data_IF_528744948140
#
_entry.id   IF_528744948140
#
_cell.length_a   1.000
_cell.length_b   1.000
_cell.length_c   1.000
_cell.angle_alpha   90.00
_cell.angle_beta   90.00
_cell.angle_gamma   90.00
#
_symmetry.space_group_name_H-M   'P 1'
#
loop_
_entity.id
_entity.type
_entity.pdbx_description
1 polymer ?
#
# COMPACT_ATOMS: atom_id res chain seq x y z
N UNK A 1 -39.20 -39.79 -48.86
CA UNK A 1 -38.59 -38.20 -49.17
C UNK A 1 -39.87 -36.99 -48.76
N UNK A 2 -39.07 -35.88 -48.21
CA UNK A 2 -39.72 -34.80 -47.92
C UNK A 2 -38.70 -34.42 -46.50
N UNK A 3 -38.11 -33.10 -46.97
CA UNK A 3 -36.90 -32.48 -46.65
C UNK A 3 -37.43 -31.69 -45.44
N UNK A 4 -36.58 -31.74 -44.36
CA UNK A 4 -36.19 -31.15 -42.85
C UNK A 4 -35.60 -30.05 -43.23
N UNK A 5 -35.39 -28.94 -41.79
CA UNK A 5 -34.92 -28.09 -41.97
C UNK A 5 -35.39 -26.80 -41.66
N UNK A 6 -36.18 -26.41 -40.58
CA UNK A 6 -36.42 -25.04 -40.19
C UNK A 6 -35.67 -24.84 -38.70
N UNK A 7 -34.34 -24.89 -38.22
CA UNK A 7 -34.10 -24.37 -36.95
C UNK A 7 -33.67 -23.33 -36.84
N UNK A 8 -33.84 -22.04 -36.01
CA UNK A 8 -33.20 -20.88 -35.90
C UNK A 8 -32.16 -21.17 -35.51
N UNK A 9 -30.98 -20.29 -36.00
CA UNK A 9 -29.41 -19.93 -35.67
C UNK A 9 -29.95 -19.45 -34.54
N UNK A 10 -29.60 -19.71 -33.64
CA UNK A 10 -28.62 -19.32 -31.82
C UNK A 10 -27.26 -19.28 -32.23
N UNK A 11 -26.73 -18.50 -32.71
CA UNK A 11 -25.02 -18.20 -32.58
C UNK A 11 -24.54 -16.90 -33.35
N UNK A 12 -25.04 -15.62 -32.61
CA UNK A 12 -23.64 -15.14 -32.63
C UNK A 12 -23.36 -14.28 -31.69
N UNK A 13 -23.83 -14.20 -30.11
CA UNK A 13 -23.88 -13.08 -29.30
C UNK A 13 -23.18 -13.67 -28.03
N UNK A 14 -22.03 -14.89 -28.17
CA UNK A 14 -21.18 -15.02 -27.18
C UNK A 14 -20.02 -14.51 -27.12
N UNK A 15 -19.59 -14.16 -28.29
CA UNK A 15 -18.21 -13.23 -28.63
C UNK A 15 -18.13 -11.97 -28.16
N UNK A 16 -19.39 -11.47 -28.68
CA UNK A 16 -19.30 -10.01 -28.46
C UNK A 16 -19.74 -9.70 -27.08
N UNK A 17 -20.42 -10.45 -26.09
CA UNK A 17 -20.27 -10.64 -24.76
C UNK A 17 -19.33 -10.20 -24.22
N UNK A 18 -18.43 -11.51 -24.53
CA UNK A 18 -17.18 -11.86 -23.85
C UNK A 18 -16.30 -10.70 -24.35
N UNK A 19 -16.05 -10.19 -25.54
CA UNK A 19 -15.35 -9.27 -25.81
C UNK A 19 -15.59 -7.56 -24.91
N UNK A 20 -16.90 -7.67 -25.22
CA UNK A 20 -17.56 -6.24 -23.99
C UNK A 20 -16.92 -6.68 -22.74
N UNK A 21 -17.34 -7.59 -21.98
CA UNK A 21 -16.99 -8.14 -20.59
C UNK A 21 -15.44 -7.64 -20.53
N UNK A 22 -14.31 -7.84 -21.32
CA UNK A 22 -13.43 -7.98 -21.15
C UNK A 22 -12.54 -6.56 -21.54
N UNK A 23 -13.42 -5.58 -22.34
CA UNK A 23 -12.94 -4.43 -22.39
C UNK A 23 -13.23 -3.59 -20.85
N UNK A 24 -14.66 -4.11 -20.66
CA UNK A 24 -15.60 -3.33 -19.40
C UNK A 24 -14.92 -3.98 -17.75
N UNK A 25 -13.81 -4.85 -18.19
CA UNK A 25 -13.26 -5.16 -16.50
C UNK A 25 -12.30 -4.50 -16.35
N UNK A 26 -12.59 -3.78 -15.22
CA UNK A 26 -11.63 -2.63 -14.82
C UNK A 26 -10.44 -3.67 -14.12
N UNK A 27 -8.91 -2.73 -14.43
CA UNK A 27 -8.07 -3.43 -14.09
C UNK A 27 -7.12 -5.07 -14.85
N UNK A 28 -8.06 -4.73 -16.34
CA UNK A 28 -7.55 -5.73 -17.40
C UNK A 28 -6.31 -6.18 -17.62
N UNK A 29 -5.43 -4.84 -17.48
CA UNK A 29 -3.95 -4.60 -17.39
C UNK A 29 -3.19 -4.91 -16.43
N UNK A 30 -3.56 -5.49 -15.12
CA UNK A 30 -3.39 -6.42 -13.80
C UNK A 30 -3.47 -7.71 -13.49
N UNK A 31 -2.83 -8.24 -14.44
CA UNK A 31 -2.58 -9.70 -14.76
C UNK A 31 -2.86 -10.80 -13.13
N UNK A 32 -2.08 -10.22 -12.11
CA UNK A 32 -1.89 -10.16 -10.50
C UNK A 32 -3.27 -10.00 -10.07
N UNK A 33 -3.57 -8.97 -9.87
CA UNK A 33 -5.10 -8.86 -9.46
C UNK A 33 -6.04 -9.86 -9.68
N UNK A 34 -6.16 -9.94 -10.59
CA UNK A 34 -7.70 -10.51 -11.00
C UNK A 34 -7.56 -12.06 -10.36
N UNK A 35 -5.77 -12.88 -10.25
CA UNK A 35 -5.79 -13.94 -9.12
C UNK A 35 -6.29 -13.90 -7.83
N UNK A 36 -5.20 -12.49 -7.58
CA UNK A 36 -5.90 -12.09 -6.22
C UNK A 36 -7.24 -12.00 -5.95
N UNK A 37 -7.94 -11.51 -6.29
CA UNK A 37 -9.28 -10.91 -6.80
C UNK A 37 -9.91 -12.45 -6.32
N UNK A 38 -9.74 -13.25 -7.40
CA UNK A 38 -10.43 -14.95 -6.97
C UNK A 38 -9.81 -15.72 -6.11
N UNK A 39 -8.86 -14.79 -5.26
CA UNK A 39 -8.70 -15.92 -3.75
C UNK A 39 -9.12 -14.85 -2.99
N UNK A 40 -9.49 -13.62 -2.77
CA UNK A 40 -10.25 -13.12 -1.75
C UNK A 40 -11.60 -13.45 -2.10
N UNK A 41 -12.01 -13.41 -2.92
CA UNK A 41 -14.17 -14.03 -3.33
C UNK A 41 -13.85 -15.63 -2.72
N UNK A 42 -12.67 -16.10 -3.08
CA UNK A 42 -12.95 -17.75 -2.48
C UNK A 42 -12.56 -17.97 -0.75
N UNK A 43 -11.87 -16.75 -0.39
CA UNK A 43 -11.99 -16.45 1.34
C UNK A 43 -13.08 -16.17 2.08
N UNK A 44 -14.29 -15.54 1.63
CA UNK A 44 -15.40 -15.29 1.63
C UNK A 44 -16.09 -16.11 2.19
N UNK A 45 -17.52 -16.10 2.90
CA UNK A 45 -18.04 -17.25 2.88
C UNK A 45 -19.11 -17.88 1.82
N UNK A 46 -19.08 -19.01 1.44
CA UNK A 46 -20.21 -18.99 0.30
C UNK A 46 -21.53 -18.22 -0.02
N UNK A 47 -22.10 -17.95 0.85
CA UNK A 47 -23.47 -17.16 1.02
C UNK A 47 -23.86 -15.91 0.50
N UNK A 48 -22.07 -15.27 0.60
CA UNK A 48 -22.03 -13.94 -0.32
C UNK A 48 -22.30 -13.91 -1.80
N UNK A 49 -21.96 -15.10 -2.17
CA UNK A 49 -21.73 -15.03 -3.68
C UNK A 49 -22.89 -15.46 -4.70
N UNK A 50 -23.92 -15.73 -3.67
CA UNK A 50 -25.37 -15.73 -4.05
C UNK A 50 -25.13 -16.94 -5.75
N UNK A 51 -24.40 -18.19 -4.85
CA UNK A 51 -24.50 -19.00 -6.13
C UNK A 51 -25.80 -19.87 -6.27
N UNK A 52 -26.09 -20.79 -7.27
CA UNK A 52 -27.04 -22.12 -7.42
C UNK A 52 -26.38 -23.26 -6.05
N UNK A 53 -27.45 -23.94 -5.62
CA UNK A 53 -26.48 -24.56 -4.60
C UNK A 53 -26.04 -25.90 -5.62
N UNK A 54 -26.19 -26.19 -6.87
CA UNK A 54 -25.98 -27.47 -7.43
C UNK A 54 -24.18 -27.24 -8.42
N UNK A 55 -23.72 -25.87 -8.28
CA UNK A 55 -22.68 -25.44 -9.01
C UNK A 55 -21.37 -25.56 -7.97
N UNK A 56 -19.71 -26.22 -8.97
CA UNK A 56 -18.76 -26.44 -8.06
C UNK A 56 -17.82 -25.18 -8.43
N UNK A 57 -17.94 -24.48 -7.33
CA UNK A 57 -17.08 -23.40 -7.08
C UNK A 57 -15.33 -23.28 -7.35
N UNK A 58 -14.72 -24.66 -7.69
CA UNK A 58 -13.76 -25.08 -8.01
C UNK A 58 -13.17 -24.83 -9.72
N UNK A 59 -14.43 -24.73 -10.11
CA UNK A 59 -14.62 -23.85 -11.57
C UNK A 59 -14.23 -22.67 -11.52
N UNK A 60 -13.09 -21.93 -12.05
CA UNK A 60 -12.46 -20.74 -12.43
C UNK A 60 -13.11 -20.37 -13.24
N UNK A 61 -14.01 -20.53 -14.37
CA UNK A 61 -14.82 -20.31 -15.13
C UNK A 61 -16.34 -19.73 -14.83
N UNK A 62 -16.85 -21.00 -13.88
CA UNK A 62 -17.76 -20.44 -13.40
C UNK A 62 -17.95 -19.33 -12.30
N UNK A 63 -17.05 -18.70 -11.55
CA UNK A 63 -17.05 -18.04 -10.64
C UNK A 63 -16.94 -16.59 -11.63
N UNK A 64 -16.03 -16.66 -12.45
CA UNK A 64 -16.06 -15.47 -13.57
C UNK A 64 -17.15 -14.70 -14.19
N UNK A 65 -17.99 -15.84 -14.67
CA UNK A 65 -19.51 -15.66 -15.05
C UNK A 65 -20.31 -15.16 -14.42
N UNK A 66 -20.48 -15.83 -13.02
CA UNK A 66 -21.20 -14.85 -12.10
C UNK A 66 -20.63 -13.72 -11.38
N UNK A 67 -19.34 -13.89 -10.84
CA UNK A 67 -18.96 -12.97 -9.97
C UNK A 67 -18.84 -11.43 -11.05
N UNK A 68 -18.21 -11.72 -11.97
CA UNK A 68 -18.14 -10.92 -12.98
C UNK A 68 -18.76 -9.42 -13.58
N UNK A 69 -19.78 -9.77 -13.95
CA UNK A 69 -21.13 -9.31 -13.94
C UNK A 69 -21.74 -8.57 -12.88
N UNK A 70 -22.18 -9.14 -11.97
CA UNK A 70 -22.24 -8.59 -10.45
C UNK A 70 -21.08 -7.57 -10.01
N UNK A 71 -19.67 -7.64 -9.76
CA UNK A 71 -18.63 -7.04 -10.00
C UNK A 71 -18.74 -5.22 -10.44
N UNK A 72 -19.26 -5.79 -11.96
CA UNK A 72 -18.87 -4.64 -13.30
C UNK A 72 -20.33 -3.56 -12.90
N UNK A 73 -21.51 -4.54 -12.42
CA UNK A 73 -22.41 -3.75 -12.20
C UNK A 73 -22.46 -2.65 -10.78
N UNK A 74 -21.62 -3.39 -9.89
CA UNK A 74 -21.30 -2.53 -8.45
C UNK A 74 -20.78 -1.73 -9.17
N UNK A 75 -19.65 -1.22 -9.82
CA UNK A 75 -18.45 -0.46 -10.44
C UNK A 75 -19.44 0.58 -11.00
N UNK A 76 -20.51 0.19 -11.67
CA UNK A 76 -21.29 1.43 -12.49
C UNK A 76 -21.94 1.78 -11.68
N UNK A 77 -22.42 1.18 -10.73
CA UNK A 77 -23.75 2.19 -9.66
C UNK A 77 -23.10 2.83 -8.86
N UNK A 78 -21.59 2.45 -8.39
CA UNK A 78 -20.68 3.61 -7.93
C UNK A 78 -20.09 4.83 -8.45
N UNK A 79 -20.24 4.76 -9.82
CA UNK A 79 -19.50 5.73 -10.81
C UNK A 79 -20.61 6.21 -11.23
N UNK A 80 -21.96 6.44 -10.96
CA UNK A 80 -22.91 7.26 -10.92
C UNK A 80 -22.88 8.34 -10.17
N UNK A 81 -23.67 9.63 -11.23
CA UNK A 81 -23.61 10.89 -10.93
C UNK A 81 -24.18 10.91 -9.47
N UNK A 82 -23.71 11.68 -8.13
CA UNK A 82 -24.65 12.03 -6.72
C UNK A 82 -24.24 10.72 -5.28
N UNK A 83 -24.44 10.94 -4.31
CA UNK A 83 -24.03 10.61 -3.10
C UNK A 83 -25.14 9.10 -3.07
N UNK A 84 -23.87 7.82 -3.45
CA UNK A 84 -24.27 6.70 -3.34
C UNK A 84 -24.09 6.24 -2.01
N UNK A 85 -24.95 5.48 -1.57
CA UNK A 85 -24.63 4.44 -0.18
C UNK A 85 -24.17 3.15 -0.35
N UNK A 86 -23.86 2.32 0.57
CA UNK A 86 -24.21 0.47 0.42
C UNK A 86 -25.74 0.25 0.38
N UNK A 87 -26.46 0.95 1.20
CA UNK A 87 -28.04 0.38 0.66
C UNK A 87 -28.41 0.95 -0.42
N UNK A 88 -28.51 2.16 -1.30
CA UNK A 88 -29.12 2.66 -2.43
C UNK A 88 -28.42 1.11 -3.64
N UNK A 89 -27.02 1.08 -3.36
CA UNK A 89 -26.06 -0.03 -4.53
C UNK A 89 -27.13 -1.50 -4.32
N UNK A 90 -26.85 -1.47 -2.84
CA UNK A 90 -27.67 -3.16 -2.47
C UNK A 90 -29.30 -3.51 -3.08
N UNK A 91 -29.82 -2.53 -2.91
CA UNK A 91 -31.44 -1.73 -3.26
C UNK A 91 -31.56 -2.43 -4.75
N UNK A 92 -30.95 -1.49 -5.76
CA UNK A 92 -30.40 -1.33 -7.43
C UNK A 92 -30.35 -2.70 -7.35
N UNK A 93 -29.45 -3.97 -6.92
CA UNK A 93 -28.81 -4.84 -7.03
C UNK A 93 -30.83 -6.18 -7.68
N UNK A 94 -31.09 -5.66 -6.04
CA UNK A 94 -32.16 -6.69 -6.13
C UNK A 94 -33.20 -6.15 -6.65
N UNK A 95 -33.83 -5.27 -6.80
CA UNK A 95 -34.39 -4.28 -8.08
C UNK A 95 -34.54 -5.19 -9.33
N UNK A 96 -32.64 -5.12 -9.91
CA UNK A 96 -32.52 -6.01 -11.41
C UNK A 96 -32.41 -7.71 -11.22
N UNK A 97 -32.66 -8.12 -10.05
CA UNK A 97 -32.92 -9.37 -10.22
C UNK A 97 -31.57 -9.96 -10.29
N UNK A 98 -30.30 -9.48 -10.22
CA UNK A 98 -29.17 -9.84 -9.80
C UNK A 98 -28.73 -10.47 -8.97
N UNK A 99 -29.40 -10.61 -7.95
CA UNK A 99 -29.63 -11.46 -7.01
C UNK A 99 -31.26 -11.48 -6.63
N UNK A 100 -30.90 -12.97 -6.31
CA UNK A 100 -31.91 -13.95 -5.91
C UNK A 100 -32.47 -13.81 -4.43
N UNK A 101 -33.18 -12.81 -4.10
CA UNK A 101 -33.92 -13.02 -2.82
C UNK A 101 -34.43 -13.98 -2.02
N UNK A 102 -34.07 -15.55 -1.82
CA UNK A 102 -34.23 -16.19 -1.27
C UNK A 102 -35.28 -15.13 0.30
N UNK A 103 -36.42 -15.71 0.47
CA UNK A 103 -37.84 -14.99 1.61
C UNK A 103 -37.02 -14.03 2.63
N UNK A 104 -35.54 -14.28 2.92
CA UNK A 104 -35.29 -14.44 4.43
C UNK A 104 -34.34 -12.94 4.31
N UNK A 105 -34.30 -12.62 5.76
CA UNK A 105 -33.91 -11.32 5.91
C UNK A 105 -32.52 -11.13 5.58
N UNK A 106 -31.92 -12.42 5.79
CA UNK A 106 -30.38 -12.65 5.45
C UNK A 106 -29.81 -12.43 3.69
N UNK A 107 -30.73 -12.37 2.99
CA UNK A 107 -30.28 -11.61 1.72
C UNK A 107 -30.23 -10.61 1.21
N UNK A 108 -30.86 -9.56 1.85
CA UNK A 108 -30.47 -8.50 1.63
C UNK A 108 -29.31 -7.74 2.55
N UNK A 109 -28.54 -8.79 3.57
CA UNK A 109 -27.69 -8.62 4.17
C UNK A 109 -26.47 -9.06 3.79
N UNK A 110 -26.56 -9.83 2.79
CA UNK A 110 -25.89 -10.72 1.63
C UNK A 110 -25.57 -9.52 1.00
N UNK A 111 -26.54 -8.88 0.12
CA UNK A 111 -26.32 -7.94 -0.81
C UNK A 111 -25.34 -6.73 -0.16
N UNK A 112 -25.32 -6.19 0.97
CA UNK A 112 -24.68 -5.17 1.24
C UNK A 112 -23.50 -5.63 1.48
N UNK A 113 -22.98 -6.78 2.28
CA UNK A 113 -21.77 -7.55 1.94
C UNK A 113 -20.95 -7.96 0.90
N UNK A 114 -22.05 -8.25 -0.14
CA UNK A 114 -21.28 -8.22 -1.51
C UNK A 114 -20.51 -7.34 -1.80
N UNK A 115 -21.64 -5.78 -1.78
CA UNK A 115 -21.12 -4.40 -1.97
C UNK A 115 -20.14 -3.85 -1.28
N UNK A 116 -20.46 -4.13 -0.20
CA UNK A 116 -18.85 -4.04 1.18
C UNK A 116 -17.64 -4.49 0.85
N UNK A 117 -17.74 -5.75 0.06
CA UNK A 117 -16.58 -6.81 0.06
C UNK A 117 -16.22 -5.95 -1.36
N UNK A 118 -17.18 -5.96 -2.51
CA UNK A 118 -16.45 -5.31 -4.28
C UNK A 118 -15.65 -4.00 -3.75
N UNK A 119 -16.69 -3.28 -3.20
CA UNK A 119 -15.87 -1.87 -2.57
C UNK A 119 -14.01 -1.89 -2.17
N UNK A 120 -14.27 -2.77 -1.09
CA UNK A 120 -13.17 -2.86 -0.38
C UNK A 120 -12.14 -3.16 -1.16
N UNK A 121 -12.66 -4.41 -2.41
CA UNK A 121 -11.55 -4.60 -3.45
C UNK A 121 -11.20 -3.98 -4.69
N UNK A 122 -12.11 -3.26 -4.77
CA UNK A 122 -11.81 -2.19 -6.13
C UNK A 122 -11.43 -1.19 -5.73
N UNK A 123 -11.43 -0.43 -4.17
CA UNK A 123 -10.29 0.53 -4.18
C UNK A 123 -9.17 0.14 -3.22
N UNK A 124 -8.91 -1.03 -3.07
CA UNK A 124 -8.00 -2.10 -2.45
C UNK A 124 -8.01 -0.74 -0.76
N UNK A 125 -8.79 -0.31 -0.16
CA UNK A 125 -8.10 0.63 0.92
C UNK A 125 -8.44 -0.33 2.33
N UNK A 126 -9.44 -1.22 2.23
CA UNK A 126 -9.37 -2.39 2.82
C UNK A 126 -9.95 -3.94 2.56
N UNK A 127 -9.53 -4.60 3.81
CA UNK A 127 -10.14 -6.07 2.78
C UNK A 127 -11.29 -6.83 4.14
N UNK A 128 -12.29 -7.05 3.38
CA UNK A 128 -13.46 -7.12 4.45
C UNK A 128 -13.15 -8.43 5.17
N UNK A 129 -13.61 -8.80 6.42
CA UNK A 129 -13.68 -9.92 7.05
C UNK A 129 -14.83 -10.03 8.00
N UNK A 130 -15.69 -11.18 7.49
CA UNK A 130 -16.67 -12.08 8.28
C UNK A 130 -16.49 -13.04 8.98
N UNK A 131 -15.27 -13.72 9.27
CA UNK A 131 -14.46 -14.46 10.48
C UNK A 131 -14.89 -13.93 11.78
N UNK A 132 -14.81 -12.81 12.08
CA UNK A 132 -15.23 -12.31 13.09
C UNK A 132 -16.74 -11.38 13.27
N UNK A 133 -17.53 -11.71 12.80
CA UNK A 133 -18.91 -11.70 12.51
C UNK A 133 -19.53 -11.38 13.96
N UNK A 134 -20.14 -10.02 13.97
CA UNK A 134 -20.93 -9.34 14.88
C UNK A 134 -22.22 -9.08 14.03
N UNK A 135 -23.63 -10.22 14.49
CA UNK A 135 -24.40 -9.88 13.20
C UNK A 135 -25.08 -8.63 12.87
N UNK A 136 -24.89 -8.62 11.42
CA UNK A 136 -25.26 -7.24 10.84
C UNK A 136 -24.51 -6.28 10.95
N UNK A 137 -23.06 -5.70 11.45
CA UNK A 137 -21.97 -5.02 11.03
C UNK A 137 -20.88 -5.10 9.90
N UNK A 138 -19.95 -4.25 9.63
CA UNK A 138 -19.19 -4.16 8.86
C UNK A 138 -17.89 -4.31 9.55
N UNK A 139 -16.93 -5.23 8.88
CA UNK A 139 -15.20 -5.45 9.36
C UNK A 139 -14.22 -5.69 8.56
N UNK A 140 -13.54 -5.34 8.86
CA UNK A 140 -12.30 -4.91 8.50
C UNK A 140 -11.12 -6.38 8.93
N UNK A 141 -9.98 -6.61 8.12
CA UNK A 141 -9.63 -7.29 8.35
C UNK A 141 -8.64 -6.79 9.27
N UNK A 142 -7.91 -6.82 10.11
CA UNK A 142 -6.66 -6.49 10.99
C UNK A 142 -5.30 -7.05 10.39
N UNK A 143 -5.00 -6.37 9.16
CA UNK A 143 -3.59 -6.08 8.82
C UNK A 143 -2.45 -5.69 9.31
N UNK A 144 -3.05 -4.69 10.53
CA UNK A 144 -1.73 -4.05 11.24
C UNK A 144 -1.36 -4.73 13.15
N UNK A 145 -2.13 -5.88 12.69
CA UNK A 145 -2.24 -6.79 14.09
C UNK A 145 -2.40 -5.77 15.82
N UNK A 146 -3.19 -5.40 15.80
CA UNK A 146 -4.57 -4.36 16.72
C UNK A 146 -3.50 -2.83 16.69
N UNK A 147 -2.79 -2.67 15.89
CA UNK A 147 -2.38 -1.28 15.71
C UNK A 147 -3.35 -0.27 15.05
N UNK A 148 -3.84 -0.02 16.26
CA UNK A 148 -5.00 1.95 15.71
C UNK A 148 -3.72 2.86 15.41
N UNK A 149 -4.08 3.06 13.74
CA UNK A 149 -3.89 4.16 13.51
C UNK A 149 -4.78 4.74 12.68
N UNK A 150 -3.60 6.07 12.69
CA UNK A 150 -4.83 7.38 11.86
C UNK A 150 -5.65 7.08 10.76
N UNK A 151 -5.23 5.86 9.79
CA UNK A 151 -6.27 5.37 8.48
C UNK A 151 -7.53 4.17 8.92
N UNK A 152 -7.06 4.21 10.68
CA UNK A 152 -7.62 2.46 10.95
C UNK A 152 -8.41 2.71 11.91
N UNK A 153 -9.14 3.71 12.65
CA UNK A 153 -9.50 3.92 13.83
C UNK A 153 -10.08 2.81 14.54
N UNK A 154 -10.95 2.55 13.60
CA UNK A 154 -12.35 1.35 14.07
C UNK A 154 -11.78 0.55 12.87
N UNK A 155 -11.97 -0.48 13.41
CA UNK A 155 -11.99 -1.82 12.26
C UNK A 155 -13.46 -2.61 12.22
N UNK A 156 -14.82 -2.05 13.10
CA UNK A 156 -15.68 -2.19 13.03
C UNK A 156 -16.82 -1.10 12.77
N UNK A 157 -17.63 -1.25 12.33
CA UNK A 157 -19.05 -0.03 12.00
C UNK A 157 -20.23 -0.97 12.15
N UNK A 158 -21.41 -0.25 12.75
CA UNK A 158 -22.68 -0.96 12.99
C UNK A 158 -23.12 -0.91 11.85
N UNK A 159 -24.22 -1.61 11.26
CA UNK A 159 -25.04 -1.70 9.99
C UNK A 159 -25.62 -1.31 9.68
N UNK A 160 -26.21 0.17 10.68
CA UNK A 160 -27.09 1.08 10.17
C UNK A 160 -25.82 2.79 9.25
N UNK A 161 -24.62 2.33 9.33
CA UNK A 161 -23.78 3.04 8.95
C UNK A 161 -23.73 3.24 7.07
N UNK A 162 -24.59 1.71 6.70
CA UNK A 162 -24.75 1.75 5.33
C UNK A 162 -25.39 2.52 4.30
N UNK A 163 -26.10 3.29 5.43
CA UNK A 163 -27.07 4.84 4.56
C UNK A 163 -26.32 5.85 4.55
N UNK A 164 -25.33 5.69 5.10
CA UNK A 164 -24.31 7.00 4.83
C UNK A 164 -23.70 6.73 3.44
N UNK A 165 -23.64 7.94 2.97
CA UNK A 165 -22.82 8.05 1.60
C UNK A 165 -21.45 7.48 1.33
N UNK A 166 -20.97 6.80 0.53
CA UNK A 166 -19.54 6.06 0.42
C UNK A 166 -18.55 6.88 1.31
N UNK A 167 -18.50 8.14 1.35
CA UNK A 167 -17.45 8.79 1.65
C UNK A 167 -17.18 8.67 3.07
N UNK A 168 -18.47 9.34 3.80
CA UNK A 168 -19.27 9.08 5.38
C UNK A 168 -18.91 7.78 5.79
N UNK A 169 -19.37 6.68 5.13
CA UNK A 169 -19.00 5.14 5.15
C UNK A 169 -17.98 5.17 5.43
N UNK A 170 -16.78 5.29 4.71
CA UNK A 170 -15.20 5.03 4.45
C UNK A 170 -14.69 5.64 5.96
N UNK A 171 -15.39 6.84 5.89
CA UNK A 171 -14.63 7.80 7.10
C UNK A 171 -14.36 7.02 8.51
N UNK A 172 -15.84 6.79 8.60
CA UNK A 172 -16.06 5.75 9.98
C UNK A 172 -15.30 5.00 10.33
N UNK A 173 -14.42 4.24 9.46
CA UNK A 173 -13.36 3.11 10.17
C UNK A 173 -12.03 4.39 9.93
N UNK A 174 -12.20 5.43 9.70
CA UNK A 174 -10.59 6.10 9.95
C UNK A 174 -10.12 6.74 8.26
N UNK A 175 -9.34 7.75 8.79
CA UNK A 175 -8.68 8.69 7.74
C UNK A 175 -7.97 7.84 6.64
N UNK A 176 -8.74 6.94 6.02
CA UNK A 176 -8.43 6.14 4.86
C UNK A 176 -8.07 7.25 3.29
N UNK A 177 -8.76 7.78 3.48
CA UNK A 177 -8.27 9.03 2.27
C UNK A 177 -8.00 10.46 3.27
N UNK A 178 -6.66 10.91 3.62
CA UNK A 178 -6.15 11.95 4.05
C UNK A 178 -6.52 12.79 2.94
N UNK A 179 -6.48 14.29 3.26
CA UNK A 179 -6.89 15.30 2.69
C UNK A 179 -5.41 16.14 2.78
N UNK A 180 -4.84 17.01 1.54
CA UNK A 180 -3.48 17.40 1.89
C UNK A 180 -3.00 18.25 3.07
N UNK A 181 -1.99 17.64 3.64
CA UNK A 181 -1.45 18.39 4.74
C UNK A 181 -2.07 18.11 6.35
N UNK A 182 -2.77 16.81 6.15
CA UNK A 182 -3.53 16.59 7.10
C UNK A 182 -2.49 16.20 8.32
N UNK A 183 -2.68 16.80 9.52
CA UNK A 183 -2.42 16.31 10.76
C UNK A 183 -3.43 15.36 11.83
N UNK A 184 -2.86 14.14 11.72
CA UNK A 184 -4.09 13.33 12.34
C UNK A 184 -3.15 12.65 13.62
N UNK A 185 -2.32 13.56 14.41
CA UNK A 185 -1.28 13.54 15.71
C UNK A 185 -2.05 14.05 16.51
N UNK A 186 -2.65 12.96 17.76
CA UNK A 186 -3.37 14.33 18.27
C UNK A 186 -3.12 14.62 19.97
N UNK A 187 -1.49 13.88 19.71
CA UNK A 187 -0.68 14.93 20.78
C UNK A 187 -0.57 15.87 20.89
N UNK A 188 -0.06 17.17 21.50
CA UNK A 188 0.14 18.51 21.41
C UNK A 188 2.16 18.90 20.35
N UNK A 189 2.67 17.67 21.40
CA UNK A 189 4.49 17.60 20.87
C UNK A 189 4.55 17.37 19.40
N UNK A 190 3.53 16.02 19.26
CA UNK A 190 3.79 15.32 17.92
C UNK A 190 3.14 16.41 16.67
N UNK A 191 2.17 17.34 17.10
CA UNK A 191 1.68 18.53 16.48
C UNK A 191 2.92 19.49 15.68
N UNK A 192 3.66 19.47 17.01
CA UNK A 192 4.85 20.79 16.73
C UNK A 192 5.94 19.57 16.29
N UNK A 193 6.19 18.50 15.83
CA UNK A 193 6.88 17.95 15.46
C UNK A 193 6.23 17.92 13.71
N UNK A 194 5.26 17.57 13.28
CA UNK A 194 4.74 17.90 11.97
C UNK A 194 4.72 19.34 11.73
N UNK A 195 4.93 20.52 12.04
CA UNK A 195 4.62 21.58 11.97
C UNK A 195 6.43 21.83 11.37
N UNK A 196 7.49 21.51 12.45
CA UNK A 196 8.97 21.76 12.46
C UNK A 196 9.52 20.62 11.73
N UNK A 197 9.09 19.35 10.63
CA UNK A 197 9.36 18.98 10.47
C UNK A 197 9.45 19.27 8.55
N UNK A 198 10.04 19.94 8.10
CA UNK A 198 9.87 20.34 6.94
C UNK A 198 10.67 19.58 5.62
N UNK A 199 11.74 18.77 5.93
CA UNK A 199 12.58 18.35 5.02
C UNK A 199 12.63 16.72 5.92
N UNK A 200 13.13 16.04 5.22
CA UNK A 200 13.31 14.47 5.02
C UNK A 200 14.79 13.94 4.37
N UNK A 201 15.38 13.21 5.02
CA UNK A 201 16.99 13.17 4.19
C UNK A 201 16.62 11.67 4.02
N UNK A 202 16.77 11.42 2.26
CA UNK A 202 16.77 9.53 2.29
C UNK A 202 17.85 8.82 3.16
N UNK A 203 18.92 9.54 3.46
CA UNK A 203 20.00 8.48 4.37
C UNK A 203 19.64 8.52 5.99
N UNK A 204 18.51 8.61 6.44
CA UNK A 204 17.82 8.69 7.64
C UNK A 204 16.56 7.85 7.53
N UNK A 205 15.89 7.53 6.70
CA UNK A 205 14.91 6.59 6.63
C UNK A 205 15.22 5.60 4.90
N UNK A 206 16.64 5.24 4.68
CA UNK A 206 16.22 4.71 3.82
C UNK A 206 16.61 3.00 4.26
N UNK A 207 15.64 1.71 3.77
CA UNK A 207 15.09 0.44 4.36
C UNK A 207 16.28 -0.05 5.12
N UNK A 208 17.41 0.15 4.50
CA UNK A 208 18.54 -0.40 5.17
C UNK A 208 19.09 0.30 6.77
N UNK A 209 18.79 2.00 6.88
CA UNK A 209 19.05 1.82 7.85
C UNK A 209 17.58 1.90 8.92
N UNK A 210 16.43 2.02 7.96
CA UNK A 210 15.77 1.77 9.17
C UNK A 210 15.64 0.27 9.74
N UNK A 211 15.97 -0.77 8.65
CA UNK A 211 16.03 -2.34 9.35
C UNK A 211 17.40 -2.67 10.33
N UNK A 212 18.13 -1.91 9.57
CA UNK A 212 19.65 -2.37 10.33
C UNK A 212 20.16 -1.77 12.09
N UNK A 213 19.77 -0.24 11.47
CA UNK A 213 19.79 0.54 12.51
C UNK A 213 18.62 0.65 13.35
N UNK A 214 17.33 1.63 13.13
CA UNK A 214 16.32 1.64 13.70
C UNK A 214 15.89 0.71 14.01
N UNK A 215 16.11 -0.66 13.86
CA UNK A 215 15.63 -2.12 14.25
C UNK A 215 14.23 -2.18 14.06
N UNK A 216 13.45 -1.51 12.91
CA UNK A 216 12.13 -1.74 12.38
C UNK A 216 12.01 -2.35 11.43
N UNK A 217 10.99 -3.60 11.56
CA UNK A 217 10.32 -4.84 11.07
C UNK A 217 9.57 -3.69 9.77
N UNK A 218 10.02 -4.39 8.35
CA UNK A 218 8.40 -3.73 7.08
C UNK A 218 7.71 -4.90 7.59
N UNK A 219 6.62 -4.52 7.41
CA UNK A 219 5.58 -5.67 7.07
C UNK A 219 4.41 -5.57 6.06
N UNK A 220 5.09 -5.85 5.18
CA UNK A 220 3.82 -5.94 3.54
C UNK A 220 2.47 -5.97 3.95
N UNK A 221 1.42 -5.32 3.37
CA UNK A 221 0.35 -4.95 3.69
C UNK A 221 -0.36 -5.12 2.35
N UNK A 222 -2.15 -6.03 1.93
CA UNK A 222 -2.53 -5.81 0.92
C UNK A 222 -3.56 -4.34 0.83
N UNK A 223 -3.73 -3.83 2.13
CA UNK A 223 -4.57 -2.62 1.88
C UNK A 223 -3.60 -1.36 1.62
N UNK A 224 -3.80 -0.46 1.05
CA UNK A 224 -3.74 0.83 0.53
C UNK A 224 -3.57 1.69 1.78
N UNK A 225 -4.78 1.96 2.15
CA UNK A 225 -4.82 2.90 3.35
C UNK A 225 -3.68 2.41 4.36
N UNK A 226 -3.13 1.48 4.54
CA UNK A 226 -1.89 0.97 5.77
C UNK A 226 -0.67 1.65 5.32
N UNK A 227 -0.31 2.32 4.31
CA UNK A 227 1.09 2.11 3.90
C UNK A 227 1.37 3.39 4.33
N UNK A 228 3.24 2.71 5.04
CA UNK A 228 3.78 3.76 5.83
C UNK A 228 3.21 3.94 6.93
N UNK A 229 2.17 2.93 7.98
CA UNK A 229 1.61 3.56 9.15
C UNK A 229 2.60 2.67 10.06
N UNK A 230 2.95 3.25 10.93
CA UNK A 230 4.20 3.00 11.92
C UNK A 230 4.19 2.57 13.24
N UNK A 231 3.76 1.22 13.73
CA UNK A 231 3.34 0.94 14.98
C UNK A 231 4.44 1.48 15.89
N UNK A 232 4.66 2.32 16.91
CA UNK A 232 5.74 2.53 17.33
C UNK A 232 6.28 1.81 18.54
N UNK A 233 5.25 1.18 18.89
CA UNK A 233 5.23 0.29 20.33
C UNK A 233 6.20 -0.76 20.04
N UNK A 234 5.43 -1.79 18.58
CA UNK A 234 5.96 -3.04 18.12
C UNK A 234 7.44 -2.78 17.16
N UNK A 235 7.35 -1.38 16.90
CA UNK A 235 8.28 -0.96 15.87
C UNK A 235 8.41 -1.95 13.99
N UNK A 236 7.01 -2.01 14.44
CA UNK A 236 6.88 -2.23 12.87
C UNK A 236 6.05 -1.48 11.66
N UNK A 237 6.45 -0.99 10.83
CA UNK A 237 6.39 -0.56 9.14
C UNK A 237 5.26 -1.37 8.12
N UNK A 238 4.31 -0.82 7.94
CA UNK A 238 3.28 -1.39 7.41
C UNK A 238 3.46 -0.82 5.88
N UNK A 239 3.79 -1.61 4.89
CA UNK A 239 4.12 -0.91 3.29
C UNK A 239 3.06 -1.54 2.46
N UNK A 240 2.66 -0.71 1.99
CA UNK A 240 1.24 -1.73 0.72
C UNK A 240 2.17 -2.19 -0.36
N UNK A 241 1.84 -3.53 -1.25
CA UNK A 241 2.53 -4.97 -1.68
C UNK A 241 2.60 -4.30 -3.44
N UNK A 242 1.35 -2.98 -3.64
CA UNK A 242 0.79 -3.79 -5.44
C UNK A 242 1.06 -2.31 -5.60
N UNK A 243 2.23 -1.51 -5.89
CA UNK A 243 2.19 -0.42 -6.76
C UNK A 243 2.31 -0.77 -7.79
N UNK A 244 1.60 -1.32 -8.59
CA UNK A 244 1.00 -1.09 -10.22
C UNK A 244 -0.58 -1.29 -9.85
N UNK A 245 -1.06 -1.34 -9.06
CA UNK A 245 -2.80 -0.64 -8.48
C UNK A 245 -2.44 0.51 -9.04
N UNK A 246 -1.79 1.24 -8.03
CA UNK A 246 -1.67 3.04 -7.88
C UNK A 246 -1.32 3.56 -9.42
N UNK A 247 -0.85 2.69 -10.03
CA UNK A 247 -0.17 3.30 -11.15
C UNK A 247 -1.87 3.22 -12.36
N UNK A 248 -1.97 2.27 -12.18
CA UNK A 248 -3.57 1.57 -13.31
C UNK A 248 -4.71 2.65 -12.43
N UNK A 249 -4.87 2.56 -11.37
CA UNK A 249 -6.00 3.85 -10.88
C UNK A 249 -5.77 4.86 -11.90
N UNK A 250 -4.25 5.52 -11.55
CA UNK A 250 -3.94 7.20 -12.27
C UNK A 250 -4.02 7.34 -13.86
N UNK A 251 -3.96 5.91 -14.61
CA UNK A 251 -3.92 6.04 -15.71
C UNK A 251 -5.46 5.93 -16.02
N UNK A 252 -6.68 5.04 -15.03
CA UNK A 252 -7.86 5.06 -15.75
C UNK A 252 -8.84 6.41 -15.07
N UNK A 253 -8.20 7.35 -14.27
CA UNK A 253 -8.55 8.96 -13.84
C UNK A 253 -7.85 9.39 -15.03
N UNK A 254 -7.09 9.98 -15.70
CA UNK A 254 -6.83 10.36 -17.07
C UNK A 254 -7.11 10.29 -18.19
N UNK A 255 -7.78 9.22 -17.84
CA UNK A 255 -8.56 8.69 -19.42
C UNK A 255 -9.98 9.05 -19.45
N UNK A 256 -10.37 8.88 -17.93
CA UNK A 256 -11.88 9.61 -17.91
C UNK A 256 -11.51 10.84 -17.88
N UNK A 257 -10.85 11.60 -17.66
CA UNK A 257 -10.57 13.58 -17.15
C UNK A 257 -10.49 14.15 -19.21
N UNK A 258 -9.65 12.78 -20.19
CA UNK A 258 -9.54 13.19 -21.37
C UNK A 258 -11.29 12.85 -21.76
N UNK A 259 -11.82 12.15 -21.64
CA UNK A 259 -13.55 11.42 -22.01
C UNK A 259 -14.52 12.52 -21.50
N UNK A 260 -14.66 13.01 -20.39
CA UNK A 260 -15.53 13.86 -20.01
C UNK A 260 -15.40 15.06 -20.87
N UNK A 261 -14.07 15.41 -21.18
CA UNK A 261 -14.05 16.76 -22.17
C UNK A 261 -14.31 16.24 -23.06
N UNK A 262 -14.83 14.99 -24.04
CA UNK A 262 -15.38 14.87 -25.32
C UNK A 262 -16.75 14.29 -24.57
N UNK A 263 -17.67 14.25 -23.82
CA UNK A 263 -18.84 13.88 -23.38
C UNK A 263 -19.61 12.71 -23.32
N UNK A 264 -18.49 11.81 -23.08
CA UNK A 264 -18.65 10.59 -22.83
C UNK A 264 -18.56 9.87 -20.93
N UNK A 265 -19.67 9.77 -20.36
CA UNK A 265 -19.61 9.41 -19.08
C UNK A 265 -20.06 7.86 -19.28
N UNK A 266 -18.97 7.20 -18.54
CA UNK A 266 -19.02 6.27 -18.12
C UNK A 266 -17.90 5.17 -17.82
N UNK A 267 -16.59 5.52 -18.10
CA UNK A 267 -15.22 5.09 -17.36
C UNK A 267 -14.87 6.11 -15.81
N UNK A 268 -14.53 5.37 -15.09
CA UNK A 268 -13.89 6.02 -14.38
C UNK A 268 -12.96 4.84 -12.65
N UNK A 269 -12.35 5.12 -12.18
CA UNK A 269 -11.92 4.68 -11.00
C UNK A 269 -12.26 4.75 -9.64
N UNK A 270 -13.14 3.92 -9.30
CA UNK A 270 -14.06 3.82 -8.25
C UNK A 270 -13.01 4.42 -6.75
N UNK A 271 -12.07 4.23 -6.73
CA UNK A 271 -11.15 4.45 -5.77
C UNK A 271 -10.97 6.42 -5.76
N UNK A 272 -11.26 7.05 -6.69
CA UNK A 272 -10.97 8.51 -6.94
C UNK A 272 -12.53 8.98 -6.63
N UNK A 273 -14.14 8.17 -7.21
CA UNK A 273 -15.34 8.42 -6.92
C UNK A 273 -15.69 8.48 -5.14
N UNK A 274 -14.66 7.48 -4.58
CA UNK A 274 -14.57 7.55 -2.65
C UNK A 274 -14.00 9.18 -2.28
N UNK A 275 -13.29 9.73 -3.17
CA UNK A 275 -12.56 11.26 -2.63
C UNK A 275 -14.09 12.02 -3.03
N UNK A 276 -14.76 11.86 -3.55
CA UNK A 276 -15.71 12.86 -3.88
C UNK A 276 -16.44 13.48 -2.99
N UNK A 277 -16.01 14.52 -2.20
CA UNK A 277 -16.60 15.60 -1.19
C UNK A 277 -17.63 15.94 -1.70
N UNK A 278 -19.37 15.35 -1.18
CA UNK A 278 -20.58 15.94 -1.46
C UNK A 278 -20.88 17.23 -0.66
N UNK A 279 -19.99 17.37 0.60
CA UNK A 279 -20.31 18.60 1.79
C UNK A 279 -19.26 19.56 1.78
N UNK A 280 -20.08 20.42 1.13
CA UNK A 280 -19.49 21.88 1.12
C UNK A 280 -19.47 22.63 2.70
N UNK A 281 -20.18 21.88 3.28
CA UNK A 281 -20.75 22.62 4.88
C UNK A 281 -20.44 22.03 6.03
N UNK A 282 -19.84 20.62 6.27
CA UNK A 282 -19.22 19.77 7.33
C UNK A 282 -18.11 20.13 8.03
N UNK A 283 -17.12 20.68 7.24
CA UNK A 283 -15.60 20.56 7.58
C UNK A 283 -14.79 19.79 8.18
N UNK A 284 -15.30 18.37 7.64
CA UNK A 284 -15.08 17.11 8.12
C UNK A 284 -13.70 17.17 6.85
N UNK A 285 -12.78 16.33 7.49
CA UNK A 285 -11.84 16.26 6.99
C UNK A 285 -11.30 15.07 6.11
N UNK A 286 -11.70 14.99 4.45
CA UNK A 286 -11.44 13.81 3.56
C UNK A 286 -11.00 14.22 2.52
N UNK A 287 -10.09 13.47 1.84
CA UNK A 287 -9.74 13.75 0.66
C UNK A 287 -10.00 14.09 -0.92
N UNK A 288 -10.18 14.94 -1.68
CA UNK A 288 -10.81 15.21 -2.89
C UNK A 288 -10.11 14.23 -3.91
N UNK A 289 -10.84 13.77 -5.33
CA UNK A 289 -10.50 13.02 -6.30
C UNK A 289 -8.78 13.61 -6.58
N UNK A 290 -8.12 14.48 -6.77
CA UNK A 290 -6.85 15.31 -6.89
C UNK A 290 -6.24 14.85 -5.70
N UNK A 291 -6.39 14.90 -4.50
CA UNK A 291 -5.88 14.24 -3.42
C UNK A 291 -5.39 12.82 -3.38
N UNK A 292 -6.48 12.01 -3.97
CA UNK A 292 -6.41 10.33 -4.03
C UNK A 292 -5.60 10.50 -5.12
N UNK A 293 -5.41 11.16 -5.98
CA UNK A 293 -4.37 11.33 -7.30
C UNK A 293 -2.95 11.51 -6.75
N UNK A 294 -3.12 12.56 -5.70
CA UNK A 294 -1.64 12.71 -5.50
C UNK A 294 -1.36 11.51 -3.87
N UNK A 295 -2.52 11.36 -3.52
CA UNK A 295 -1.61 10.46 -2.60
C UNK A 295 -1.15 8.84 -3.35
N UNK A 296 -2.14 8.43 -4.44
CA UNK A 296 -1.44 7.43 -5.41
C UNK A 296 -0.23 7.76 -5.71
N UNK A 297 -0.12 8.92 -6.18
CA UNK A 297 1.72 9.20 -6.71
C UNK A 297 2.55 9.56 -5.69
N UNK A 298 2.24 10.12 -4.35
CA UNK A 298 3.16 9.81 -2.95
C UNK A 298 3.54 8.25 -2.95
N UNK A 299 1.95 7.53 -3.11
CA UNK A 299 2.75 6.09 -2.56
C UNK A 299 4.02 5.44 -3.51
N UNK A 300 3.71 5.54 -5.00
CA UNK A 300 4.78 4.94 -5.50
C UNK A 300 6.10 6.32 -5.46
N UNK A 301 6.15 7.31 -5.20
CA UNK A 301 7.67 8.04 -4.70
C UNK A 301 7.92 7.42 -3.63
N UNK A 302 7.35 7.15 -2.61
CA UNK A 302 7.93 6.45 -1.16
C UNK A 302 8.39 5.32 -1.41
N UNK A 303 8.06 4.34 -2.38
CA UNK A 303 9.03 3.52 -2.82
C UNK A 303 10.54 3.42 -2.91
N UNK A 304 10.60 4.39 -3.76
CA UNK A 304 11.91 5.15 -4.36
C UNK A 304 12.77 5.92 -2.96
N UNK A 305 11.80 6.54 -2.18
CA UNK A 305 12.87 7.01 -0.66
C UNK A 305 13.17 5.96 0.13
N UNK A 306 12.64 4.92 0.52
CA UNK A 306 12.69 3.97 0.89
C UNK A 306 13.60 2.90 0.84
N UNK A 307 13.17 2.49 -0.77
CA UNK A 307 14.39 1.37 -0.89
C UNK A 307 14.45 1.53 -2.36
N UNK A 308 14.67 2.79 -3.18
CA UNK A 308 14.81 2.64 -4.17
C UNK A 308 16.09 3.24 -4.64
N UNK A 309 16.73 4.12 -3.92
CA UNK A 309 17.78 5.04 -3.99
C UNK A 309 19.11 4.40 -3.32
N UNK A 310 18.97 3.86 -1.96
CA UNK A 310 20.72 3.05 -1.96
C UNK A 310 20.78 1.88 -2.46
N UNK A 311 22.45 1.57 -2.91
CA UNK A 311 22.51 0.07 -2.81
C UNK A 311 22.02 -0.94 -1.89
N UNK A 312 22.40 -0.50 -0.71
CA UNK A 312 22.05 -1.31 0.47
C UNK A 312 20.33 -1.44 0.93
N UNK A 313 19.77 -0.75 0.64
CA UNK A 313 18.33 -0.34 0.70
C UNK A 313 17.79 -1.55 -0.17
N UNK A 314 17.99 -1.92 -2.00
CA UNK A 314 17.86 -2.45 -2.48
C UNK A 314 18.16 -3.39 -2.25
N UNK A 315 19.68 -3.86 -1.34
CA UNK A 315 20.03 -5.68 -1.01
C UNK A 315 19.01 -6.21 -0.42
N UNK A 316 18.49 -4.87 1.02
CA UNK A 316 17.50 -5.17 2.22
C UNK A 316 16.23 -5.72 1.25
N UNK A 317 15.91 -4.79 0.50
CA UNK A 317 14.59 -5.15 -0.26
C UNK A 317 14.48 -6.59 -0.36
N UNK A 318 15.38 -7.13 -1.47
CA UNK A 318 15.78 -8.32 -1.83
C UNK A 318 15.64 -9.78 -0.49
N UNK A 319 16.04 -9.65 0.58
CA UNK A 319 16.01 -9.98 1.73
C UNK A 319 14.44 -10.37 2.38
N UNK A 320 13.68 -8.92 2.09
CA UNK A 320 12.49 -8.68 2.74
C UNK A 320 11.21 -9.91 2.06
N UNK A 321 11.71 -10.24 0.73
CA UNK A 321 10.79 -11.34 0.17
C UNK A 321 9.24 -10.96 0.04
N UNK A 322 8.55 -9.57 -0.50
CA UNK A 322 7.48 -9.02 0.04
C UNK A 322 5.78 -10.30 -0.45
N UNK A 323 6.63 -11.23 -1.17
CA UNK A 323 5.59 -12.42 -1.83
C UNK A 323 5.70 -13.61 -1.13
N UNK A 324 6.44 -14.19 -0.34
CA UNK A 324 6.85 -15.55 -0.16
C UNK A 324 5.73 -16.15 0.61
N UNK A 325 4.89 -15.53 1.22
CA UNK A 325 3.39 -16.07 1.18
C UNK A 325 2.41 -16.49 0.05
N UNK A 326 3.14 -15.86 -1.30
CA UNK A 326 1.91 -15.40 -1.93
C UNK A 326 2.20 -16.11 -2.99
N UNK A 327 1.53 -16.80 -4.37
CA UNK A 327 1.68 -17.46 -5.54
C UNK A 327 2.52 -16.60 -6.24
N UNK A 328 3.53 -17.43 -7.10
CA UNK A 328 4.03 -16.09 -8.33
C UNK A 328 3.05 -15.62 -9.18
N UNK A 329 2.01 -16.12 -9.49
CA UNK A 329 0.76 -15.28 -10.35
C UNK A 329 0.23 -14.30 -10.05
N UNK A 330 0.26 -13.83 -8.56
CA UNK A 330 0.02 -12.86 -7.73
C UNK A 330 0.94 -11.70 -7.44
N UNK A 331 2.47 -12.36 -8.01
CA UNK A 331 3.27 -11.44 -7.63
C UNK A 331 3.38 -10.23 -8.09
N UNK A 332 3.41 -9.11 -7.90
CA UNK A 332 3.27 -7.61 -8.92
C UNK A 332 4.54 -7.28 -8.97
N UNK A 333 5.05 -7.65 -10.25
CA UNK A 333 6.19 -6.99 -11.00
C UNK A 333 6.73 -5.71 -11.30
N UNK A 334 5.86 -4.66 -10.87
CA UNK A 334 6.44 -3.51 -9.93
C UNK A 334 6.97 -2.78 -9.49
N UNK A 335 6.54 -3.38 -8.37
CA UNK A 335 7.40 -3.39 -7.32
C UNK A 335 9.01 -3.98 -6.57
N UNK A 336 9.03 -4.65 -7.54
CA UNK A 336 10.21 -5.42 -8.27
C UNK A 336 11.31 -4.00 -8.66
N UNK A 337 10.46 -3.20 -9.54
CA UNK A 337 11.18 -2.34 -10.92
C UNK A 337 11.44 -1.32 -9.80
N UNK A 338 10.57 -0.87 -8.86
CA UNK A 338 10.59 0.37 -7.45
C UNK A 338 11.76 0.00 -7.04
N UNK A 339 11.78 -0.92 -6.07
CA UNK A 339 12.68 -1.24 -4.95
C UNK A 339 13.60 -2.13 -5.48
N UNK A 340 13.90 -3.16 -6.69
CA UNK A 340 15.15 -3.81 -6.84
C UNK A 340 16.27 -3.07 -7.96
N UNK A 341 15.69 -2.43 -8.74
CA UNK A 341 16.26 -1.11 -9.56
C UNK A 341 16.72 -0.12 -9.76
N UNK A 342 17.94 0.20 -9.91
CA UNK A 342 18.32 1.48 -9.43
C UNK A 342 17.74 3.02 -10.32
N UNK A 343 17.60 2.38 -11.69
CA UNK A 343 16.48 3.04 -12.87
C UNK A 343 15.25 2.11 -13.09
N UNK A 344 14.34 3.01 -12.42
CA UNK A 344 13.50 1.80 -13.21
C UNK A 344 12.97 2.16 -14.52
N UNK A 345 12.70 1.25 -15.05
CA UNK A 345 12.42 1.88 -17.14
C UNK A 345 10.88 1.41 -17.10
N UNK A 346 10.13 1.68 -16.09
CA UNK A 346 8.65 2.50 -15.78
C UNK A 346 8.24 4.03 -16.92
N UNK A 347 8.10 3.34 -17.96
CA UNK A 347 8.04 4.21 -18.87
C UNK A 347 6.46 4.90 -18.81
N UNK A 348 6.64 5.90 -17.40
CA UNK A 348 5.73 6.97 -17.52
C UNK A 348 6.68 8.17 -17.76
N UNK A 349 6.07 8.17 -19.26
CA UNK A 349 6.77 9.01 -20.45
C UNK A 349 6.58 10.93 -20.11
N UNK A 350 7.46 11.19 -19.77
CA UNK A 350 7.97 12.82 -19.51
C UNK A 350 7.93 13.44 -20.92
N UNK A 351 6.64 13.83 -21.27
CA UNK A 351 6.54 14.35 -22.53
C UNK A 351 4.83 14.94 -22.75
N UNK A 352 3.98 14.60 -21.92
CA UNK A 352 2.92 15.51 -21.85
C UNK A 352 2.07 15.50 -20.47
N UNK A 353 2.64 15.50 -19.37
CA UNK A 353 1.94 15.55 -18.51
C UNK A 353 2.13 14.14 -17.31
N UNK A 354 3.19 13.83 -17.08
CA UNK A 354 4.13 12.34 -16.53
C UNK A 354 3.29 12.49 -14.88
N UNK A 355 3.29 10.54 -14.72
CA UNK A 355 2.46 10.39 -13.14
C UNK A 355 3.29 10.45 -12.01
N UNK A 356 4.69 10.22 -11.88
CA UNK A 356 5.66 10.58 -11.22
C UNK A 356 6.93 10.69 -12.08
N UNK A 357 7.55 11.90 -11.70
CA UNK A 357 8.80 11.70 -11.26
C UNK A 357 9.86 11.16 -10.35
N UNK A 358 10.53 10.08 -10.82
CA UNK A 358 10.84 9.51 -10.06
C UNK A 358 12.44 9.85 -10.04
N UNK A 359 12.87 10.81 -9.88
CA UNK A 359 14.23 11.41 -9.65
C UNK A 359 14.64 10.61 -7.80
N UNK A 360 16.05 10.11 -8.23
CA UNK A 360 17.02 10.22 -6.94
C UNK A 360 17.43 11.67 -6.58
N UNK A 361 16.77 12.01 -5.12
CA UNK A 361 17.10 12.91 -4.38
C UNK A 361 17.42 13.10 -2.92
N UNK A 362 18.76 13.45 -2.35
CA UNK A 362 19.25 13.37 -1.34
C UNK A 362 18.02 13.95 0.23
N UNK A 363 17.38 14.89 -0.24
CA UNK A 363 16.10 15.84 0.49
C UNK A 363 14.85 15.75 -0.31
N UNK A 364 13.78 15.17 1.04
CA UNK A 364 12.74 15.64 0.10
C UNK A 364 11.88 16.93 0.67
N UNK A 365 11.07 17.77 0.35
CA UNK A 365 10.20 18.32 1.37
C UNK A 365 8.93 18.10 1.29
N UNK A 366 8.92 17.57 2.61
CA UNK A 366 7.30 16.50 3.42
C UNK A 366 6.01 17.29 2.61
N UNK A 367 5.93 18.71 2.65
CA UNK A 367 4.77 19.67 2.37
C UNK A 367 4.30 19.72 0.66
N UNK A 368 5.05 19.51 -0.42
CA UNK A 368 5.64 19.62 -1.54
C UNK A 368 5.38 18.10 -2.18
N UNK A 369 6.19 17.52 -1.83
CA UNK A 369 6.14 15.75 -2.25
C UNK A 369 5.61 14.82 -1.37
N UNK A 370 4.95 14.91 -0.24
CA UNK A 370 4.14 14.21 0.74
C UNK A 370 3.28 14.36 1.13
N UNK A 371 2.44 15.97 0.90
CA UNK A 371 1.53 16.46 1.71
C UNK A 371 0.60 15.30 2.40
N UNK A 372 -0.09 14.13 1.48
CA UNK A 372 -0.40 12.86 2.53
C UNK A 372 0.02 12.32 3.13
N UNK A 373 1.24 12.02 2.74
CA UNK A 373 2.05 10.55 3.89
C UNK A 373 2.63 11.77 5.47
N UNK A 374 3.09 12.95 4.33
CA UNK A 374 3.11 13.79 5.37
C UNK A 374 3.33 13.56 7.07
N UNK A 375 2.16 13.30 7.43
CA UNK A 375 1.94 12.25 9.01
C UNK A 375 2.60 11.34 9.68
N UNK A 376 2.86 10.32 8.21
CA UNK A 376 3.33 9.12 8.62
C UNK A 376 4.71 9.07 8.43
N UNK A 377 5.35 10.15 7.32
CA UNK A 377 6.67 10.34 7.54
C UNK A 377 7.38 11.04 8.70
N UNK A 378 6.86 11.73 8.73
CA UNK A 378 7.24 12.52 10.17
C UNK A 378 7.20 11.55 11.44
N UNK A 379 6.34 10.98 11.61
CA UNK A 379 6.54 9.96 12.44
C UNK A 379 7.45 8.77 12.57
N UNK A 380 7.72 8.52 11.25
CA UNK A 380 8.87 7.61 10.56
C UNK A 380 10.32 8.40 11.01
N UNK A 381 10.19 9.41 10.38
CA UNK A 381 11.70 10.24 10.62
C UNK A 381 11.44 10.42 12.38
N UNK A 382 10.99 11.01 13.18
CA UNK A 382 10.80 10.64 14.74
C UNK A 382 11.24 9.78 15.15
N UNK A 383 10.51 8.68 14.76
CA UNK A 383 11.12 7.43 15.37
C UNK A 383 12.28 6.68 14.66
N UNK A 384 12.87 7.10 13.59
CA UNK A 384 14.33 6.92 12.93
C UNK A 384 15.32 7.63 14.08
N UNK A 385 15.09 9.22 14.36
CA UNK A 385 15.34 9.95 15.06
C UNK A 385 15.94 9.75 16.54
N UNK A 386 15.21 9.48 17.24
CA UNK A 386 14.98 8.98 18.47
C UNK A 386 15.81 7.32 18.73
N UNK A 387 15.95 6.63 17.87
CA UNK A 387 17.19 5.24 17.75
C UNK A 387 18.41 5.63 17.19
N UNK A 388 19.19 5.68 18.50
CA UNK A 388 20.57 5.92 18.54
C UNK A 388 21.02 4.36 18.33
N UNK A 389 22.07 4.30 17.64
CA UNK A 389 22.97 3.03 17.19
C UNK A 389 23.40 2.64 18.89
N UNK A 390 22.94 0.90 19.14
CA UNK A 390 23.37 0.55 20.78
C UNK A 390 25.02 -0.36 20.46
N UNK A 391 25.14 -0.46 19.38
CA UNK A 391 26.28 -1.10 18.99
C UNK A 391 27.51 -0.70 18.13
N UNK A 392 28.79 -1.12 18.78
CA UNK A 392 30.11 -0.67 17.64
C UNK A 392 29.56 -1.11 16.49
N UNK A 393 29.36 -2.49 16.11
CA UNK A 393 29.05 -2.26 14.96
C UNK A 393 27.81 -1.91 13.85
N UNK A 394 26.86 -1.00 14.42
CA UNK A 394 26.14 -0.49 14.25
C UNK A 394 26.42 1.08 13.95
N UNK A 395 27.20 1.11 14.93
CA UNK A 395 28.27 3.12 14.62
C UNK A 395 29.18 3.00 13.82
N UNK A 396 29.43 1.65 13.55
CA UNK A 396 30.30 1.75 12.28
C UNK A 396 29.60 1.45 10.74
N UNK A 397 28.62 1.23 10.73
CA UNK A 397 26.98 0.62 9.65
C UNK A 397 26.44 2.50 9.29
N UNK A 398 26.56 3.11 10.73
CA UNK A 398 25.71 4.43 10.61
C UNK A 398 26.78 5.78 10.00
N UNK A 399 26.33 6.09 9.02
CA UNK A 399 26.55 7.28 8.46
C UNK A 399 25.84 8.43 7.95
N UNK A 400 25.02 8.75 9.36
CA UNK A 400 24.00 9.82 9.44
C UNK A 400 24.81 10.69 10.34
N UNK A 401 25.55 10.58 11.36
CA UNK A 401 26.39 11.87 11.91
C UNK A 401 27.82 11.29 11.20
N UNK A 402 27.91 12.04 10.19
CA UNK A 402 29.43 12.04 9.67
C UNK A 402 30.48 12.48 11.08
N UNK A 403 30.10 12.75 11.85
CA UNK A 403 30.83 13.44 13.14
C UNK A 403 31.46 12.62 13.71
N UNK A 404 30.47 11.94 14.40
CA UNK A 404 30.36 10.80 15.24
C UNK A 404 31.44 9.25 14.47
N UNK A 405 30.84 9.35 13.16
CA UNK A 405 31.47 8.35 12.22
C UNK A 405 33.25 8.55 12.28
N UNK A 406 33.20 10.06 12.16
CA UNK A 406 34.66 10.06 11.61
C UNK A 406 35.66 10.06 12.77
N UNK A 407 34.71 10.33 14.19
CA UNK A 407 35.32 10.38 15.43
C UNK A 407 36.14 9.07 15.48
N UNK A 408 34.96 8.32 15.53
CA UNK A 408 34.60 6.48 15.67
C UNK A 408 36.32 6.05 15.02
N UNK A 409 36.57 5.80 13.44
CA UNK A 409 37.70 6.01 12.97
C UNK A 409 38.74 6.56 13.39
N UNK A 410 39.00 7.86 13.82
CA UNK A 410 40.14 8.72 14.50
C UNK A 410 40.26 8.23 15.45
N UNK A 411 39.51 7.67 16.03
CA UNK A 411 39.95 7.05 17.51
C UNK A 411 40.85 5.42 17.19
N UNK A 412 39.82 4.65 16.37
CA UNK A 412 40.72 3.88 15.91
C UNK A 412 42.18 3.32 15.04
N UNK A 413 42.25 4.26 14.46
CA UNK A 413 43.15 4.55 13.96
C UNK A 413 44.23 5.18 14.55
N UNK A 414 44.14 5.67 15.70
CA UNK A 414 44.81 6.35 16.21
C UNK A 414 45.26 5.60 17.38
N UNK A 415 44.54 5.32 18.36
CA UNK A 415 44.54 4.29 18.85
C UNK A 415 45.56 2.86 18.31
N UNK A 416 45.05 2.09 17.23
CA UNK A 416 45.95 1.22 16.55
C UNK A 416 47.37 1.58 16.20
N UNK A 417 47.58 2.71 15.93
CA UNK A 417 48.92 3.06 15.67
C UNK A 417 49.61 3.62 16.72
N UNK A 418 49.15 3.45 18.03
CA UNK A 418 49.74 3.62 19.43
C UNK A 418 49.98 2.64 20.09
N UNK A 419 48.97 1.15 19.48
CA UNK A 419 49.57 -0.11 20.27
C UNK A 419 50.54 -0.47 19.54
N UNK A 420 50.94 -0.39 18.16
CA UNK A 420 51.99 -0.97 17.44
C UNK A 420 53.09 -0.23 17.69
N UNK A 421 53.17 0.65 18.04
CA UNK A 421 54.69 1.89 18.49
C UNK A 421 55.15 1.64 19.81
N UNK A 422 53.66 1.18 20.62
CA UNK A 422 54.64 0.90 21.89
C UNK A 422 54.89 -0.63 22.45
N UNK A 423 54.49 -1.71 20.78
CA UNK A 423 54.78 -2.74 20.95
C UNK A 423 56.23 -3.35 20.78
N UNK A 424 56.55 -2.26 19.23
CA UNK A 424 57.77 -1.56 18.66
C UNK A 424 59.01 -1.52 19.70
N UNK A 425 58.41 -0.27 20.52
CA UNK A 425 59.20 0.32 21.74
C UNK A 425 59.92 -1.18 22.85
N UNK A 426 58.66 -1.74 23.10
CA UNK A 426 58.97 -3.04 24.02
C UNK A 426 59.39 -3.77 23.48
N UNK A 427 59.90 -4.44 22.07
CA UNK A 427 60.75 -5.41 21.68
C UNK A 427 61.75 -4.39 21.63
N UNK A 428 62.37 -3.46 21.18
CA UNK A 428 63.32 -2.63 21.16
C UNK A 428 64.40 -2.93 22.50
N UNK A 429 63.63 -2.31 23.48
CA UNK A 429 64.00 -2.08 24.72
C UNK A 429 64.55 -3.60 25.22
N UNK A 430 63.88 -4.72 25.08
CA UNK A 430 64.56 -6.13 25.36
C UNK A 430 65.73 -6.34 25.09
N UNK A 431 65.27 -6.18 23.34
CA UNK A 431 66.67 -6.58 22.28
C UNK A 431 68.09 -5.17 22.99
N UNK A 432 67.80 -3.72 23.53
CA UNK A 432 68.79 -3.68 24.14
C UNK A 432 69.46 -4.18 25.54
N UNK A 433 68.26 -4.98 26.02
CA UNK A 433 68.48 -5.44 27.43
C UNK A 433 69.28 -6.78 27.54
N UNK A 434 68.69 -7.52 26.57
CA UNK A 434 69.77 -8.95 25.76
C UNK A 434 71.22 -8.66 25.38
N UNK A 435 71.35 -7.48 24.47
CA UNK A 435 72.61 -6.95 24.27
C UNK A 435 73.74 -6.50 25.35
N UNK A 436 73.13 -5.66 26.28
CA UNK A 436 73.80 -5.60 27.55
C UNK A 436 74.64 -6.77 28.65
N UNK A 437 73.54 -7.45 28.54
CA UNK A 437 73.87 -8.69 29.56
C UNK A 437 74.92 -10.06 28.80
N UNK A 438 74.83 -10.02 27.29
CA UNK A 438 74.94 -10.30 26.64
C UNK A 438 77.22 -9.94 27.00
N UNK A 439 76.82 -8.45 26.92
CA UNK A 439 78.29 -7.73 26.57
C UNK A 439 79.17 -7.72 28.15
N UNK A 440 78.12 -7.45 29.42
CA UNK A 440 78.57 -8.13 30.77
C UNK A 440 79.25 -9.51 30.86
N UNK A 441 78.73 -10.36 30.08
CA UNK A 441 79.16 -12.14 30.25
C UNK A 441 80.69 -11.94 29.65
N UNK A 442 81.09 -10.96 28.52
CA UNK A 442 82.61 -11.22 28.10
C UNK A 442 83.40 -9.79 28.47
N UNK A 443 82.97 -8.94 29.01
CA UNK A 443 84.45 -8.14 30.00
C UNK A 443 84.59 -9.41 31.41
#
# INVERSE_FOLDING_TARGET
>A
MRPSDLVPRRFTNQTNRQLETRLNTPYCDLPWYHKWLRRQVRAQPQGLLFYPPDENLDDDSALDAHFLPLWCRIRALILQPGPTSIDAISNALVLENLVILKQDYDAMQSARDLVFSVLGWQTMLYKPDFSSYSSGGYTLLDEMDGCNSESRVCLNQHGLSSRNNLSDFLLGFGMMLPPRNHCAMPDPDDQLLFSRTKTILVKDVDAHVLTKVCSIKIQWVDSLSCHLELNRQSGILYVFRYPSFCLSALKEYRSQTRSERAGGGGDGSVLHRCGLMHHYDAGVPWGSEEDVTALLAEIILSYRLIFGQSKRSRATFRRLRPFTKIPPAEHDKVLWQLCGRKRPELLLHSGDGGVVDLVERDEYDLAGDFPHLRSRLTRLSAHAASRKPRSIRQLWQDNRDSTAWLAFWSVLIFGSVSVVLGLTQTVFQILSYFNDIKDNQKG
#
